data_IF_441384091627
#
_entry.id   IF_441384091627
#
_cell.length_a   1.000
_cell.length_b   1.000
_cell.length_c   1.000
_cell.angle_alpha   90.00
_cell.angle_beta   90.00
_cell.angle_gamma   90.00
#
_symmetry.space_group_name_H-M   'P 1'
#
loop_
_entity.id
_entity.type
_entity.pdbx_description
1 polymer ?
#
# COMPACT_ATOMS: atom_id res chain seq x y z
N UNK A 1 7.90 -28.94 -35.02
CA UNK A 1 7.12 -27.48 -34.63
C UNK A 1 6.99 -27.84 -33.34
N UNK A 2 7.91 -28.02 -32.07
CA UNK A 2 7.61 -28.38 -31.10
C UNK A 2 7.69 -27.56 -30.10
N UNK A 3 8.60 -26.49 -29.97
CA UNK A 3 9.18 -25.16 -29.58
C UNK A 3 7.79 -24.44 -28.63
N UNK A 4 6.99 -23.89 -29.81
CA UNK A 4 6.17 -23.13 -29.88
C UNK A 4 4.69 -23.48 -29.23
N UNK A 5 4.40 -24.90 -28.64
CA UNK A 5 3.41 -25.25 -27.65
C UNK A 5 3.85 -25.23 -26.05
N UNK A 6 5.32 -25.23 -25.87
CA UNK A 6 6.37 -25.18 -24.80
C UNK A 6 6.57 -24.15 -24.41
N UNK A 7 6.85 -22.95 -25.13
CA UNK A 7 6.63 -21.63 -25.10
C UNK A 7 5.95 -21.17 -24.42
N UNK A 8 4.52 -21.53 -25.32
CA UNK A 8 3.34 -21.13 -24.85
C UNK A 8 2.75 -21.59 -23.29
N UNK A 9 3.19 -22.56 -22.88
CA UNK A 9 2.71 -23.16 -21.59
C UNK A 9 3.68 -22.16 -20.42
N UNK A 10 5.06 -22.55 -20.72
CA UNK A 10 5.87 -21.67 -20.09
C UNK A 10 5.65 -20.28 -19.75
N UNK A 11 4.64 -19.61 -20.55
CA UNK A 11 4.25 -17.96 -20.84
C UNK A 11 2.70 -18.13 -19.78
N UNK A 12 2.31 -19.16 -19.78
CA UNK A 12 0.86 -19.21 -19.19
C UNK A 12 1.07 -19.43 -17.49
N UNK A 13 2.30 -20.38 -17.34
CA UNK A 13 2.78 -20.57 -15.83
C UNK A 13 3.06 -19.34 -14.93
N UNK A 14 3.93 -18.49 -15.99
CA UNK A 14 4.67 -17.40 -15.68
C UNK A 14 3.42 -16.51 -15.25
N UNK A 15 2.49 -15.77 -16.07
CA UNK A 15 1.26 -15.44 -15.86
C UNK A 15 0.44 -16.09 -14.24
N UNK A 16 0.49 -17.17 -14.41
CA UNK A 16 -0.64 -17.42 -13.29
C UNK A 16 0.35 -17.22 -12.06
N UNK A 17 1.52 -17.56 -12.00
CA UNK A 17 2.14 -17.29 -10.31
C UNK A 17 1.78 -15.71 -10.26
N UNK A 18 2.07 -14.53 -11.27
CA UNK A 18 2.19 -13.17 -11.42
C UNK A 18 0.86 -12.76 -11.03
N UNK A 19 -0.48 -13.78 -11.03
CA UNK A 19 -1.98 -13.41 -10.59
C UNK A 19 -1.83 -13.95 -8.97
N UNK A 20 -1.17 -15.18 -8.98
CA UNK A 20 -1.33 -15.61 -7.41
C UNK A 20 -0.41 -14.66 -5.89
N UNK A 21 0.65 -14.06 -6.72
CA UNK A 21 1.15 -13.18 -6.04
C UNK A 21 0.61 -11.57 -5.77
N UNK A 22 0.16 -11.32 -7.13
CA UNK A 22 -0.64 -9.90 -7.07
C UNK A 22 -2.06 -10.35 -6.14
N UNK A 23 -2.73 -11.18 -6.40
CA UNK A 23 -4.23 -11.63 -5.37
C UNK A 23 -3.79 -11.75 -3.90
N UNK A 24 -2.49 -12.07 -3.47
CA UNK A 24 -2.42 -12.38 -2.32
C UNK A 24 -2.08 -11.34 -1.71
N UNK A 25 -1.50 -10.10 -1.96
CA UNK A 25 -1.30 -8.76 -1.54
C UNK A 25 -2.53 -8.15 -1.87
N UNK A 26 -3.17 -7.95 -2.54
CA UNK A 26 -4.28 -7.88 -2.91
C UNK A 26 -5.55 -8.28 -1.75
N UNK A 27 -5.32 -9.36 -1.54
CA UNK A 27 -6.56 -10.56 -0.14
C UNK A 27 -6.00 -9.40 1.15
N UNK A 28 -4.27 -9.04 1.18
CA UNK A 28 -3.94 -8.20 2.22
C UNK A 28 -4.44 -7.36 2.47
N UNK A 29 -4.87 -6.40 1.37
CA UNK A 29 -4.95 -4.97 1.47
C UNK A 29 -6.92 -5.28 1.94
N UNK A 30 -7.62 -5.93 1.15
CA UNK A 30 -8.77 -6.41 1.22
C UNK A 30 -8.99 -6.41 2.85
N UNK A 31 -8.59 -7.33 3.59
CA UNK A 31 -8.27 -7.88 4.86
C UNK A 31 -8.04 -6.89 5.62
N UNK A 32 -7.23 -5.89 5.59
CA UNK A 32 -6.91 -4.47 6.39
C UNK A 32 -7.78 -3.19 5.61
N UNK A 33 -8.47 -2.92 4.61
CA UNK A 33 -9.55 -2.43 4.61
C UNK A 33 -10.77 -2.75 5.64
N UNK A 34 -10.62 -4.22 5.25
CA UNK A 34 -12.31 -4.82 6.28
C UNK A 34 -12.35 -3.99 8.05
N UNK A 35 -10.96 -4.44 8.43
CA UNK A 35 -10.52 -4.26 9.66
C UNK A 35 -10.65 -2.62 9.87
N UNK A 36 -10.29 -1.60 8.57
CA UNK A 36 -10.25 -0.43 9.01
C UNK A 36 -11.49 0.07 9.04
N UNK A 37 -11.87 0.01 8.41
CA UNK A 37 -13.92 0.24 7.85
C UNK A 37 -14.62 -0.13 9.49
N UNK A 38 -14.42 -1.26 10.01
CA UNK A 38 -15.31 -1.99 10.98
C UNK A 38 -14.68 -0.58 12.28
N UNK A 39 -13.41 -0.25 12.28
CA UNK A 39 -12.81 0.78 12.90
C UNK A 39 -13.62 2.11 13.42
N UNK A 40 -14.33 1.94 12.00
CA UNK A 40 -14.72 3.40 12.58
C UNK A 40 -15.90 3.62 13.62
N UNK A 41 -16.35 2.83 13.99
CA UNK A 41 -17.81 2.85 15.54
C UNK A 41 -18.81 3.52 14.52
N UNK A 42 -19.11 4.09 13.50
CA UNK A 42 -19.94 4.94 12.93
C UNK A 42 -21.29 5.18 13.83
N UNK A 43 -21.83 3.69 14.21
CA UNK A 43 -23.09 3.59 15.44
C UNK A 43 -22.87 4.08 16.47
N UNK A 44 -21.46 4.63 17.01
CA UNK A 44 -21.12 5.43 18.58
C UNK A 44 -20.93 6.89 18.03
N UNK A 45 -21.76 7.62 16.94
CA UNK A 45 -21.43 9.20 16.30
C UNK A 45 -22.32 10.07 17.75
N UNK A 46 -22.74 9.12 18.64
CA UNK A 46 -23.88 9.93 19.33
C UNK A 46 -25.10 10.51 19.21
N UNK A 47 -26.11 11.17 19.59
CA UNK A 47 -28.02 10.26 19.17
C UNK A 47 -28.05 11.16 17.99
N UNK A 48 -27.62 11.97 16.81
CA UNK A 48 -27.89 12.20 15.70
C UNK A 48 -26.54 12.10 15.00
N UNK A 49 -26.06 11.11 14.01
CA UNK A 49 -24.85 10.92 13.25
C UNK A 49 -25.17 11.79 11.82
N UNK A 50 -23.64 12.43 11.71
CA UNK A 50 -24.05 13.35 10.76
C UNK A 50 -24.33 12.57 9.36
N UNK A 51 -25.16 12.99 8.67
CA UNK A 51 -25.22 12.75 7.41
C UNK A 51 -24.36 12.30 6.19
N UNK A 52 -24.11 13.18 6.31
CA UNK A 52 -22.49 13.39 5.29
C UNK A 52 -21.30 11.94 5.95
N UNK A 53 -20.95 12.49 6.93
CA UNK A 53 -20.22 10.88 7.42
C UNK A 53 -20.83 9.62 7.61
N UNK A 54 -22.30 9.67 7.75
CA UNK A 54 -23.27 8.40 7.26
C UNK A 54 -22.74 7.95 5.98
N UNK A 55 -23.14 8.82 5.08
CA UNK A 55 -23.22 8.79 3.68
C UNK A 55 -21.73 7.91 3.05
N UNK A 56 -20.44 8.61 3.67
CA UNK A 56 -18.95 8.39 3.54
C UNK A 56 -19.00 6.95 3.91
N UNK A 57 -19.33 6.76 5.41
CA UNK A 57 -19.30 5.67 5.86
C UNK A 57 -20.07 4.12 5.06
N UNK A 58 -21.05 4.38 4.32
CA UNK A 58 -21.82 3.30 3.34
C UNK A 58 -21.04 3.17 2.19
N UNK A 59 -20.69 4.10 1.82
CA UNK A 59 -19.82 3.58 0.45
C UNK A 59 -17.78 3.31 0.38
N UNK A 60 -17.71 3.42 1.76
CA UNK A 60 -16.65 2.70 2.53
C UNK A 60 -17.03 0.98 2.40
N UNK A 61 -18.21 0.67 2.96
CA UNK A 61 -18.62 -0.32 2.70
C UNK A 61 -18.87 -1.17 1.25
N UNK A 62 -19.62 -0.40 0.47
CA UNK A 62 -20.10 -0.73 -0.71
C UNK A 62 -18.81 -0.89 -1.62
N UNK A 63 -17.74 -0.07 -1.66
CA UNK A 63 -16.10 -0.45 -2.20
C UNK A 63 -15.68 -1.58 -1.54
N UNK A 64 -16.10 -1.86 -0.13
CA UNK A 64 -15.25 -3.27 0.59
C UNK A 64 -16.04 -4.39 -0.19
N UNK A 65 -17.58 -4.62 0.13
CA UNK A 65 -18.03 -5.60 0.13
C UNK A 65 -17.73 -5.71 -2.37
N UNK A 66 -17.70 -4.66 -2.68
CA UNK A 66 -17.49 -5.23 -3.98
C UNK A 66 -16.12 -5.62 -4.46
N UNK A 67 -14.86 -4.96 -3.87
CA UNK A 67 -13.55 -5.01 -3.66
C UNK A 67 -13.49 -7.06 -3.21
N UNK A 68 -14.35 -7.09 -2.45
CA UNK A 68 -13.99 -8.43 -2.21
C UNK A 68 -14.82 -9.54 -3.20
N UNK A 69 -15.90 -9.12 -3.81
CA UNK A 69 -16.48 -9.59 -4.71
C UNK A 69 -15.44 -9.84 -5.44
N UNK A 70 -14.71 -8.80 -5.99
CA UNK A 70 -13.81 -8.64 -7.50
C UNK A 70 -12.99 -9.75 -7.46
N UNK A 71 -12.35 -9.61 -6.33
CA UNK A 71 -11.22 -10.20 -5.64
C UNK A 71 -11.40 -12.42 -5.58
N UNK A 72 -12.45 -12.17 -5.37
CA UNK A 72 -13.02 -13.58 -5.35
C UNK A 72 -13.25 -14.00 -6.87
N UNK A 73 -13.73 -13.23 -7.91
CA UNK A 73 -13.78 -13.84 -9.20
C UNK A 73 -12.13 -13.40 -10.38
N UNK A 74 -11.54 -12.54 -9.74
CA UNK A 74 -10.19 -12.30 -10.49
C UNK A 74 -9.44 -13.76 -10.70
N UNK A 75 -9.02 -13.93 -12.20
CA UNK A 75 -8.22 -14.49 -12.60
C UNK A 75 -6.86 -14.61 -13.42
N UNK A 76 -7.07 -12.78 -13.49
CA UNK A 76 -5.81 -12.17 -14.33
C UNK A 76 -4.94 -10.98 -13.38
N UNK A 77 -3.94 -10.66 -13.54
CA UNK A 77 -3.04 -9.52 -12.85
C UNK A 77 -3.97 -8.32 -13.50
N UNK A 78 -4.50 -7.97 -14.47
CA UNK A 78 -5.07 -7.01 -14.70
C UNK A 78 -6.99 -6.91 -14.55
N UNK A 79 -7.17 -8.30 -13.59
CA UNK A 79 -8.32 -7.74 -12.76
C UNK A 79 -8.09 -7.46 -11.50
N UNK A 80 -6.49 -7.76 -11.26
CA UNK A 80 -6.35 -7.29 -9.67
C UNK A 80 -5.99 -5.90 -9.64
N UNK A 81 -5.36 -5.66 -10.71
CA UNK A 81 -5.13 -4.51 -10.82
C UNK A 81 -6.39 -2.82 -10.53
N UNK A 82 -7.34 -3.79 -11.59
CA UNK A 82 -8.75 -3.18 -11.44
C UNK A 82 -9.25 -2.69 -9.72
N UNK A 83 -9.18 -3.63 -8.68
CA UNK A 83 -9.33 -3.99 -8.07
C UNK A 83 -8.55 -2.48 -7.07
N UNK A 84 -7.64 -2.09 -6.93
CA UNK A 84 -6.67 -1.27 -6.37
C UNK A 84 -7.34 0.08 -6.74
N UNK A 85 -8.07 0.68 -7.33
CA UNK A 85 -8.67 1.37 -7.68
C UNK A 85 -9.96 1.82 -6.55
N UNK A 86 -10.96 0.68 -6.42
CA UNK A 86 -11.91 0.12 -5.60
C UNK A 86 -11.44 0.22 -3.73
N UNK A 87 -10.18 -0.57 -3.72
CA UNK A 87 -9.41 0.17 -2.53
C UNK A 87 -9.33 1.08 -2.45
N UNK A 88 -8.78 1.99 -3.11
CA UNK A 88 -8.54 3.10 -2.99
C UNK A 88 -9.30 4.16 -2.62
N UNK A 89 -10.34 4.24 -3.33
CA UNK A 89 -11.99 4.77 -2.94
C UNK A 89 -12.55 4.37 -1.59
N UNK A 90 -12.81 3.02 -1.22
CA UNK A 90 -13.07 3.06 0.37
C UNK A 90 -12.17 3.47 0.95
N UNK A 91 -10.63 3.83 1.25
CA UNK A 91 -9.79 4.28 1.37
C UNK A 91 -10.48 5.83 1.81
N UNK A 92 -10.43 6.54 0.70
CA UNK A 92 -10.80 7.89 0.94
C UNK A 92 -12.04 7.97 1.41
N UNK A 93 -13.35 7.32 1.35
CA UNK A 93 -14.48 7.24 2.18
C UNK A 93 -13.97 6.86 3.39
N UNK A 94 -13.28 6.26 3.75
CA UNK A 94 -12.56 6.30 5.34
C UNK A 94 -12.25 7.34 5.97
N UNK A 95 -11.53 7.95 5.24
CA UNK A 95 -10.39 9.28 5.57
C UNK A 95 -11.40 9.79 5.45
N UNK A 96 -12.58 10.42 4.70
CA UNK A 96 -13.52 11.56 4.58
C UNK A 96 -14.43 11.26 6.16
N UNK A 97 -14.44 9.99 6.43
CA UNK A 97 -15.43 10.11 7.91
C UNK A 97 -14.39 10.62 8.82
N UNK A 98 -13.32 10.02 9.15
CA UNK A 98 -12.75 10.65 9.92
C UNK A 98 -12.46 12.03 9.97
N UNK A 99 -12.59 12.60 8.66
CA UNK A 99 -12.04 14.09 8.78
C UNK A 99 -13.22 14.59 9.01
N UNK A 100 -14.45 14.22 8.99
CA UNK A 100 -15.98 15.09 9.59
C UNK A 100 -15.54 14.89 10.93
N UNK A 101 -15.61 14.09 11.17
CA UNK A 101 -15.72 13.38 12.73
C UNK A 101 -14.60 14.47 13.89
N UNK A 102 -13.65 14.82 13.43
CA UNK A 102 -12.44 15.40 13.40
C UNK A 102 -12.84 16.62 13.35
N UNK A 103 -13.74 17.32 12.66
CA UNK A 103 -13.98 18.87 12.12
C UNK A 103 -12.83 19.36 11.18
N UNK A 104 -11.93 18.32 10.61
CA UNK A 104 -11.04 18.72 9.35
C UNK A 104 -11.48 18.74 7.94
N UNK A 105 -11.05 19.35 7.26
CA UNK A 105 -11.63 19.63 5.71
C UNK A 105 -11.35 18.34 4.89
N UNK A 106 -12.65 17.89 4.05
CA UNK A 106 -12.28 16.35 3.52
C UNK A 106 -10.95 16.19 2.84
N UNK A 107 -10.79 15.29 2.76
CA UNK A 107 -9.43 14.84 1.98
C UNK A 107 -9.25 15.08 0.73
N UNK A 108 -8.00 15.21 -0.16
CA UNK A 108 -8.35 15.79 -1.65
C UNK A 108 -8.16 14.17 -2.15
N UNK A 109 -9.07 14.33 -3.37
CA UNK A 109 -8.75 12.57 -4.39
C UNK A 109 -7.27 12.78 -5.24
N UNK A 110 -6.30 12.67 -3.88
CA UNK A 110 -4.64 11.91 -4.48
C UNK A 110 -4.82 10.64 -4.61
N UNK A 111 -3.45 10.16 -5.09
CA UNK A 111 -3.12 8.89 -5.32
C UNK A 111 -2.74 8.55 -3.12
N UNK A 112 -2.65 7.25 -3.29
CA UNK A 112 -2.37 7.02 -1.77
C UNK A 112 -0.94 7.10 -1.43
N UNK A 113 -0.59 7.48 -0.20
CA UNK A 113 0.48 7.14 0.85
C UNK A 113 1.67 6.35 -0.22
N UNK A 114 2.81 6.90 -0.38
CA UNK A 114 3.96 6.12 -1.03
C UNK A 114 4.23 5.08 -0.15
N UNK A 115 4.42 5.30 1.53
CA UNK A 115 4.97 4.62 1.79
C UNK A 115 4.50 3.08 2.41
N UNK A 116 3.57 3.94 2.49
CA UNK A 116 2.33 2.23 2.60
C UNK A 116 0.76 2.86 2.30
N UNK A 117 -0.11 2.39 0.90
CA UNK A 117 -0.99 2.55 0.81
C UNK A 117 -2.35 2.04 1.49
N UNK A 118 -2.11 1.40 2.41
CA UNK A 118 -2.77 1.26 3.21
C UNK A 118 -3.64 2.07 3.86
N UNK A 119 -2.51 3.38 4.47
CA UNK A 119 -2.40 4.69 5.04
C UNK A 119 -3.61 5.76 4.60
N UNK A 120 -4.48 5.41 2.98
CA UNK A 120 -5.26 6.26 2.52
C UNK A 120 -4.41 7.10 1.48
N UNK A 121 -5.19 8.42 1.08
CA UNK A 121 -4.97 9.13 0.08
C UNK A 121 -3.95 9.84 1.00
N UNK A 122 -2.76 10.29 0.30
CA UNK A 122 -1.54 11.34 0.21
C UNK A 122 -2.32 12.85 0.46
N UNK A 123 -2.02 13.67 1.56
CA UNK A 123 -2.64 14.79 1.59
C UNK A 123 -1.22 15.90 1.37
N UNK A 124 0.00 15.79 1.25
CA UNK A 124 0.91 16.59 0.87
C UNK A 124 2.07 15.76 -0.07
N UNK A 125 2.82 16.94 -0.98
CA UNK A 125 4.11 15.89 -1.09
C UNK A 125 5.03 16.51 -0.41
N UNK A 126 6.28 15.56 -0.48
CA UNK A 126 7.23 16.14 0.46
C UNK A 126 8.69 15.59 -0.54
N UNK A 127 10.16 16.36 -0.47
CA UNK A 127 11.14 15.68 -1.03
C UNK A 127 11.72 14.69 -0.46
N UNK A 128 11.89 13.92 -0.58
CA UNK A 128 12.23 12.24 -0.02
C UNK A 128 13.79 11.79 -0.80
N UNK A 129 14.68 11.62 0.07
CA UNK A 129 15.97 10.94 -0.79
C UNK A 129 15.72 9.43 -0.55
N UNK A 130 15.70 8.47 -1.05
CA UNK A 130 16.17 7.02 -0.36
C UNK A 130 17.42 6.94 0.36
N UNK A 131 17.89 5.78 0.81
CA UNK A 131 18.82 5.35 1.51
C UNK A 131 19.73 5.23 0.09
N UNK A 132 20.93 5.94 0.16
CA UNK A 132 21.87 5.80 -1.32
C UNK A 132 21.58 5.74 -2.57
N UNK A 133 19.73 6.27 -2.87
CA UNK A 133 19.39 7.07 -4.03
C UNK A 133 19.72 8.52 -4.05
N UNK A 134 18.84 9.10 -5.08
CA UNK A 134 18.84 10.11 -5.39
C UNK A 134 17.29 11.04 -5.01
N UNK A 135 17.05 12.00 -4.27
CA UNK A 135 16.53 12.87 -3.87
C UNK A 135 15.03 13.07 -5.05
N UNK A 136 13.71 12.54 -4.43
CA UNK A 136 12.88 13.05 -5.24
C UNK A 136 11.15 13.40 -4.70
N UNK A 137 10.57 13.96 -5.10
CA UNK A 137 9.02 14.42 -4.75
C UNK A 137 8.14 13.38 -4.60
N UNK A 138 7.56 12.96 -3.36
CA UNK A 138 6.60 12.25 -3.29
C UNK A 138 5.57 12.37 -2.53
N UNK A 139 4.08 11.75 -2.73
CA UNK A 139 3.08 12.25 -1.53
C UNK A 139 2.81 11.01 -0.87
N UNK A 140 2.56 11.80 0.24
CA UNK A 140 2.40 10.97 1.51
C UNK A 140 0.85 11.22 2.31
N UNK A 141 1.10 10.60 2.98
CA UNK A 141 -0.05 10.85 4.02
C UNK A 141 0.71 12.36 5.75
N UNK A 142 -0.87 12.73 6.12
CA UNK A 142 -0.19 13.49 7.14
C UNK A 142 0.84 13.14 8.45
N UNK A 143 0.47 11.24 8.90
CA UNK A 143 1.30 10.74 9.61
C UNK A 143 2.86 10.82 9.36
N UNK A 144 2.98 10.06 7.59
CA UNK A 144 4.70 9.73 7.50
C UNK A 144 5.36 11.59 7.01
N UNK A 145 4.36 12.33 6.50
CA UNK A 145 4.77 13.76 6.55
C UNK A 145 5.37 14.20 7.70
N UNK A 146 4.52 13.85 8.61
CA UNK A 146 5.21 14.87 10.26
C UNK A 146 6.20 14.04 10.70
N UNK A 147 6.41 12.47 10.80
CA UNK A 147 7.40 11.35 10.56
C UNK A 147 8.86 11.95 9.92
N UNK A 148 8.60 12.29 8.89
CA UNK A 148 9.75 12.72 7.49
C UNK A 148 9.82 14.35 8.35
N UNK A 149 9.24 15.13 8.39
CA UNK A 149 9.65 16.30 8.82
C UNK A 149 10.63 16.26 10.36
N UNK A 150 10.09 15.46 11.02
CA UNK A 150 10.82 15.35 12.53
C UNK A 150 12.05 14.41 12.47
N UNK A 151 12.62 14.21 11.02
CA UNK A 151 13.69 13.29 10.88
C UNK A 151 13.54 12.20 11.49
N UNK A 152 12.54 11.27 12.06
CA UNK A 152 11.85 9.99 11.83
C UNK A 152 11.83 9.32 10.66
N UNK A 153 11.80 7.97 10.83
CA UNK A 153 11.60 6.81 9.47
C UNK A 153 10.18 7.21 9.53
N UNK A 154 9.67 6.87 7.61
CA UNK A 154 8.35 6.40 7.79
C UNK A 154 8.03 5.39 7.68
N UNK A 155 6.24 4.94 7.64
CA UNK A 155 6.01 3.79 8.30
C UNK A 155 6.17 2.96 6.76
N UNK A 156 7.23 2.29 6.70
CA UNK A 156 7.05 1.63 5.23
C UNK A 156 6.82 0.37 5.20
N UNK A 157 5.14 0.36 4.41
CA UNK A 157 4.87 -1.63 4.11
C UNK A 157 6.17 -2.00 3.43
N UNK A 158 6.26 -3.40 4.78
CA UNK A 158 6.90 -4.32 4.14
C UNK A 158 6.22 -5.40 3.07
N UNK A 159 6.37 -5.95 2.06
CA UNK A 159 5.35 -7.24 1.58
C UNK A 159 6.46 -8.23 1.04
N UNK A 160 5.60 -9.09 1.42
CA UNK A 160 6.69 -10.65 0.96
C UNK A 160 6.37 -11.35 -0.20
N UNK A 161 8.03 -10.96 -0.81
CA UNK A 161 7.73 -11.51 -2.53
C UNK A 161 8.35 -13.14 -2.37
N UNK A 162 7.66 -13.82 -2.22
CA UNK A 162 8.89 -15.47 -1.92
C UNK A 162 8.89 -15.53 -1.04
N UNK A 163 10.45 -15.85 -0.53
CA UNK A 163 11.26 -15.89 0.20
C UNK A 163 11.63 -14.67 1.16
N UNK A 164 11.53 -13.55 0.29
CA UNK A 164 11.72 -12.11 0.74
C UNK A 164 10.82 -11.04 1.26
N UNK A 165 11.45 -9.99 2.29
CA UNK A 165 10.72 -8.82 2.45
C UNK A 165 10.73 -7.53 1.92
N UNK A 166 10.34 -7.18 1.11
CA UNK A 166 10.77 -6.13 0.11
C UNK A 166 9.71 -4.88 0.61
N UNK A 167 10.22 -3.75 0.63
CA UNK A 167 9.66 -2.61 0.69
C UNK A 167 8.28 -2.62 -0.24
N UNK A 168 7.46 -2.07 -0.28
CA UNK A 168 6.39 -2.14 -0.76
C UNK A 168 6.63 -1.17 -2.40
N UNK A 169 7.04 0.14 -2.43
CA UNK A 169 7.30 1.00 -2.96
C UNK A 169 8.77 0.46 -4.01
N UNK A 170 9.09 -0.67 -3.30
CA UNK A 170 10.39 -0.98 -4.49
C UNK A 170 10.06 -2.33 -5.18
N UNK A 171 8.70 -3.26 -4.45
CA UNK A 171 8.14 -4.92 -4.57
C UNK A 171 8.22 -4.05 -6.17
N UNK A 172 7.17 -2.97 -6.89
CA UNK A 172 7.10 -2.88 -8.03
C UNK A 172 6.82 -1.14 -8.33
N UNK A 173 7.28 -0.35 -7.76
CA UNK A 173 7.64 0.92 -7.94
C UNK A 173 6.51 1.87 -7.94
N UNK A 174 5.98 3.05 -8.26
CA UNK A 174 5.00 4.03 -8.26
C UNK A 174 3.76 3.81 -8.70
N UNK A 175 4.10 2.70 -9.61
CA UNK A 175 2.55 2.23 -10.73
C UNK A 175 1.83 0.81 -10.36
N UNK A 176 2.17 0.60 -8.68
CA UNK A 176 0.84 -0.56 -8.27
C UNK A 176 1.09 -1.49 -7.46
N UNK A 177 0.74 -2.57 -7.48
CA UNK A 177 0.84 -4.01 -7.44
C UNK A 177 1.65 -4.71 -8.11
N UNK A 178 1.19 -4.01 -9.23
CA UNK A 178 1.50 -5.09 -11.09
C UNK A 178 2.72 -4.65 -10.98
N UNK A 179 3.37 -3.93 -11.18
CA UNK A 179 4.78 -3.39 -11.31
C UNK A 179 5.72 -4.18 -10.84
N UNK A 180 5.38 -4.82 -9.48
CA UNK A 180 5.72 -6.21 -8.86
C UNK A 180 6.04 -7.55 -9.04
N UNK A 181 4.30 -7.53 -9.90
CA UNK A 181 4.33 -8.63 -10.54
C UNK A 181 4.80 -8.97 -11.91
N UNK A 182 4.82 -7.81 -12.80
CA UNK A 182 5.29 -7.69 -14.30
C UNK A 182 6.96 -7.23 -14.27
N UNK A 183 7.73 -6.73 -13.29
CA UNK A 183 9.12 -7.07 -12.94
C UNK A 183 9.53 -8.52 -12.51
N UNK A 184 8.96 -8.90 -11.50
CA UNK A 184 9.19 -10.57 -11.04
C UNK A 184 8.70 -11.46 -12.29
N UNK A 185 7.88 -11.32 -13.40
CA UNK A 185 8.28 -11.49 -14.56
C UNK A 185 8.90 -11.89 -15.59
N UNK A 186 9.69 -10.52 -15.81
CA UNK A 186 10.35 -10.19 -17.00
C UNK A 186 11.83 -10.02 -16.50
N UNK A 187 12.41 -9.70 -15.36
CA UNK A 187 13.88 -9.72 -14.98
C UNK A 187 14.47 -10.17 -13.58
N UNK A 188 14.73 -11.77 -13.49
CA UNK A 188 15.50 -11.95 -12.33
C UNK A 188 16.28 -10.48 -11.75
N UNK A 189 15.71 -9.93 -10.96
CA UNK A 189 16.72 -8.88 -10.49
C UNK A 189 18.08 -8.16 -10.50
N UNK A 190 19.04 -7.76 -10.43
CA UNK A 190 20.09 -6.50 -10.51
C UNK A 190 20.03 -7.05 -8.78
N UNK A 191 20.41 -8.12 -8.28
CA UNK A 191 20.49 -8.04 -6.26
C UNK A 191 21.56 -6.99 -5.24
N UNK A 192 22.30 -6.46 -5.70
CA UNK A 192 22.91 -5.72 -4.44
C UNK A 192 22.30 -4.23 -4.40
N UNK A 193 21.98 -3.29 -4.85
CA UNK A 193 21.07 -2.00 -4.30
C UNK A 193 20.22 -1.69 -3.76
N UNK A 194 19.09 -3.03 -4.27
CA UNK A 194 18.27 -3.13 -3.56
C UNK A 194 18.26 -3.88 -1.93
N UNK A 195 19.05 -5.00 -2.50
CA UNK A 195 19.07 -5.69 -0.85
C UNK A 195 19.93 -5.05 -0.14
N UNK A 196 20.67 -3.73 -0.10
CA UNK A 196 20.96 -3.24 0.65
C UNK A 196 19.77 -2.32 1.47
N UNK A 197 19.35 -1.62 0.64
CA UNK A 197 17.88 -0.84 0.59
C UNK A 197 16.70 -1.70 1.74
N UNK A 198 16.63 -2.88 1.14
CA UNK A 198 15.31 -4.07 1.81
C UNK A 198 16.14 -4.06 3.69
N UNK A 199 17.61 -4.19 3.69
CA UNK A 199 17.95 -4.73 4.87
C UNK A 199 18.21 -3.58 5.83
N UNK A 200 18.43 -2.18 5.29
CA UNK A 200 18.16 -1.06 5.90
C UNK A 200 16.81 -0.71 6.15
N UNK A 201 15.68 -1.12 5.71
CA UNK A 201 14.46 -0.90 6.46
C UNK A 201 14.33 -1.93 7.21
N UNK A 202 14.59 -3.29 6.91
CA UNK A 202 14.57 -4.31 7.84
C UNK A 202 15.34 -4.19 9.36
N UNK A 203 15.96 -3.70 8.94
CA UNK A 203 17.18 -3.25 10.19
C UNK A 203 16.67 -1.72 11.09
N UNK A 204 16.29 -1.18 10.35
CA UNK A 204 15.16 0.02 11.21
C UNK A 204 14.26 -0.58 11.68
N UNK A 205 13.89 -1.23 11.11
CA UNK A 205 11.86 -2.01 11.93
C UNK A 205 12.22 -2.61 12.95
N UNK A 206 13.71 -3.69 13.11
CA UNK A 206 14.00 -4.33 14.03
C UNK A 206 14.49 -3.17 14.89
N UNK A 207 14.76 -2.15 14.66
CA UNK A 207 15.95 -1.26 15.93
C UNK A 207 14.79 -0.52 16.64
N UNK A 208 14.11 -0.87 17.96
CA UNK A 208 13.53 0.05 18.81
C UNK A 208 14.35 1.05 19.52
N UNK A 209 13.74 2.51 19.48
CA UNK A 209 14.52 3.63 20.06
C UNK A 209 15.97 2.67 21.03
N UNK A 210 17.27 3.04 20.81
CA UNK A 210 18.18 2.04 21.46
C UNK A 210 18.71 3.78 21.93
N UNK A 211 18.35 4.36 23.00
CA UNK A 211 18.88 5.92 23.96
C UNK A 211 20.10 6.03 23.67
N UNK A 212 20.34 6.96 23.25
CA UNK A 212 21.62 7.67 22.91
C UNK A 212 22.35 8.06 24.50
N UNK A 213 23.29 6.79 24.78
CA UNK A 213 24.25 7.19 26.25
C UNK A 213 24.86 8.47 25.83
N UNK A 214 25.01 9.45 26.06
CA UNK A 214 25.63 10.65 26.42
C UNK A 214 26.55 10.35 27.51
N UNK A 215 28.29 10.36 27.01
CA UNK A 215 28.96 11.05 27.31
C UNK A 215 30.17 11.03 26.66
N UNK A 216 30.61 12.88 27.32
CA UNK A 216 31.57 13.43 26.51
C UNK A 216 33.18 13.43 27.47
N UNK A 217 34.29 14.46 26.80
CA UNK A 217 34.89 14.53 27.43
C UNK A 217 36.21 13.08 27.27
#
# INVERSE_FOLDING_TARGET
>A
MFGGRRRRREEELVAKDAWRTARKLMDEDVTVLGEQVAELHVDTLGDAPDTEAVDHYRRALENYDQATSLLAASETVEDVVAIEQVVADARYHRAAVIAIRDGDPLPGRREPCFFNPQHGPSMQDVEWTPPGGTPRTIATCAADARRLAAGEEPLVRMVRLGDRWVPWHLAGGADGTVGAAAELARDGWGGEVQKGLAQAYLNQSAGGPSGGGLHGR
#
